data_IF_723924910421
#
_entry.id   IF_723924910421
#
_cell.length_a   1.000
_cell.length_b   1.000
_cell.length_c   1.000
_cell.angle_alpha   90.00
_cell.angle_beta   90.00
_cell.angle_gamma   90.00
#
_symmetry.space_group_name_H-M   'P 1'
#
loop_
_entity.id
_entity.type
_entity.pdbx_description
1 polymer ?
#
# COMPACT_ATOMS: atom_id res chain seq x y z
N UNK A 1 17.05 -4.91 0.61
CA UNK A 1 15.72 -3.68 0.55
C UNK A 1 17.02 -2.47 0.66
N UNK A 2 16.82 -1.69 -0.34
CA UNK A 2 17.47 -0.30 -0.13
C UNK A 2 16.85 0.51 -0.68
N UNK A 3 17.28 2.18 0.08
CA UNK A 3 16.54 3.05 -0.31
C UNK A 3 17.21 3.90 -0.74
N UNK A 4 16.37 4.86 -1.99
CA UNK A 4 17.47 5.88 -2.79
C UNK A 4 16.64 6.87 -2.12
N UNK A 5 17.29 8.39 -2.59
CA UNK A 5 16.59 9.87 -2.95
C UNK A 5 16.83 10.20 -4.52
N UNK A 6 15.62 10.85 -4.81
CA UNK A 6 14.99 11.38 -5.84
C UNK A 6 14.39 12.68 -5.24
N UNK A 7 15.04 13.75 -5.87
CA UNK A 7 14.67 15.57 -5.84
C UNK A 7 13.24 15.18 -6.48
N UNK A 8 12.28 15.89 -6.75
CA UNK A 8 10.96 15.79 -7.56
C UNK A 8 11.43 16.64 -8.65
N UNK A 9 12.26 17.92 -8.61
CA UNK A 9 12.68 18.95 -9.64
C UNK A 9 13.63 17.74 -10.75
N UNK A 10 14.26 16.57 -10.36
CA UNK A 10 15.08 16.06 -10.94
C UNK A 10 14.17 14.90 -11.80
N UNK A 11 13.05 14.91 -11.94
CA UNK A 11 12.35 13.71 -12.62
C UNK A 11 11.69 14.40 -13.79
N UNK A 12 11.87 14.20 -14.86
CA UNK A 12 11.81 14.47 -16.07
C UNK A 12 10.89 14.74 -16.16
N UNK A 13 10.06 15.73 -16.83
CA UNK A 13 8.78 16.14 -17.48
C UNK A 13 8.54 15.59 -18.35
N UNK A 14 7.13 14.80 -18.89
CA UNK A 14 6.53 14.17 -19.81
C UNK A 14 5.47 14.73 -20.38
N UNK A 15 4.84 14.23 -21.64
CA UNK A 15 3.38 14.36 -22.03
C UNK A 15 3.06 13.46 -21.69
N UNK A 16 1.62 12.68 -21.98
CA UNK A 16 0.58 11.62 -22.38
C UNK A 16 1.21 10.64 -22.63
N UNK A 17 1.93 11.23 -24.43
CA UNK A 17 2.27 10.32 -24.86
C UNK A 17 3.53 9.82 -24.87
N UNK A 18 4.13 10.32 -24.31
CA UNK A 18 6.18 10.33 -23.76
C UNK A 18 5.86 8.74 -23.42
N UNK A 19 7.11 8.05 -23.97
CA UNK A 19 7.60 6.66 -23.62
C UNK A 19 8.02 7.05 -22.00
N UNK A 20 8.34 7.65 -21.72
CA UNK A 20 9.47 7.94 -20.52
C UNK A 20 10.57 7.62 -20.56
N UNK A 21 11.07 7.63 -19.09
CA UNK A 21 13.06 6.90 -19.37
C UNK A 21 13.01 5.86 -17.94
N UNK A 22 13.58 4.94 -18.17
CA UNK A 22 13.89 3.88 -17.15
C UNK A 22 14.87 4.47 -15.84
N UNK A 23 14.08 4.46 -14.90
CA UNK A 23 14.13 4.57 -13.19
C UNK A 23 15.52 4.50 -13.22
N UNK A 24 16.72 3.43 -13.83
CA UNK A 24 18.15 3.51 -13.73
C UNK A 24 18.51 4.39 -14.63
N UNK A 25 18.46 5.23 -15.17
CA UNK A 25 18.93 6.55 -15.85
C UNK A 25 18.83 8.06 -14.69
N UNK A 26 18.36 7.52 -13.24
CA UNK A 26 17.80 9.01 -12.54
C UNK A 26 18.32 8.00 -11.29
N UNK A 27 18.73 6.84 -10.78
CA UNK A 27 18.66 6.39 -9.63
C UNK A 27 20.14 4.76 -9.84
N UNK A 28 20.79 4.90 -9.18
CA UNK A 28 21.75 4.03 -9.37
C UNK A 28 21.43 2.66 -8.48
N UNK A 29 20.45 2.13 -9.63
CA UNK A 29 19.71 0.88 -8.91
C UNK A 29 19.86 -0.14 -9.53
N UNK A 30 20.52 -1.54 -9.14
CA UNK A 30 21.36 -2.90 -9.98
C UNK A 30 20.08 -3.26 -10.66
N UNK A 31 20.36 -3.70 -12.09
CA UNK A 31 19.62 -4.12 -13.13
C UNK A 31 18.23 -5.03 -12.63
N UNK A 32 18.62 -5.71 -11.72
CA UNK A 32 17.95 -6.85 -10.61
C UNK A 32 16.76 -6.62 -9.82
N UNK A 33 17.40 -5.13 -9.22
CA UNK A 33 16.44 -4.89 -8.47
C UNK A 33 14.96 -3.67 -8.82
N UNK A 34 13.55 -4.09 -8.35
CA UNK A 34 12.56 -3.43 -8.43
C UNK A 34 12.45 -2.31 -7.65
N UNK A 35 11.75 -1.12 -8.03
CA UNK A 35 11.36 -0.26 -7.10
C UNK A 35 9.58 -0.92 -6.69
N UNK A 36 9.63 -1.08 -5.13
CA UNK A 36 8.25 -1.57 -4.85
C UNK A 36 7.41 -0.51 -3.81
N UNK A 37 8.23 0.52 -3.59
CA UNK A 37 7.11 1.96 -2.97
C UNK A 37 8.08 2.70 -3.41
N UNK A 38 7.45 4.33 -3.34
CA UNK A 38 7.85 5.62 -2.59
C UNK A 38 7.32 6.47 -2.09
N UNK A 39 7.67 7.17 -1.40
CA UNK A 39 7.77 7.85 0.11
C UNK A 39 7.68 9.08 -0.66
N UNK A 40 6.51 9.98 -0.31
CA UNK A 40 7.07 11.74 -0.19
C UNK A 40 7.20 12.12 0.95
N UNK A 41 8.43 12.61 1.12
CA UNK A 41 9.25 13.46 2.05
C UNK A 41 9.52 14.75 1.93
N UNK A 42 8.88 15.52 2.78
CA UNK A 42 8.57 17.07 2.93
C UNK A 42 10.12 17.68 2.56
N UNK A 43 10.78 17.30 3.73
CA UNK A 43 11.93 18.25 3.92
C UNK A 43 12.93 16.70 5.04
N UNK A 44 14.54 16.49 4.79
CA UNK A 44 15.14 15.91 5.34
C UNK A 44 16.14 16.91 6.04
N UNK A 45 15.94 17.97 6.11
CA UNK A 45 16.54 18.88 7.22
C UNK A 45 15.89 19.50 8.14
N UNK A 46 14.30 19.28 7.98
CA UNK A 46 13.47 19.68 9.38
C UNK A 46 13.95 18.79 10.59
N UNK A 47 14.46 19.29 11.52
CA UNK A 47 14.75 18.13 12.37
C UNK A 47 13.64 18.12 13.62
N UNK A 48 12.52 18.48 13.57
CA UNK A 48 11.49 18.09 13.95
C UNK A 48 10.62 17.32 13.52
N UNK A 49 10.31 17.66 12.12
CA UNK A 49 10.10 16.83 10.95
C UNK A 49 10.64 15.19 10.73
N UNK A 50 12.18 15.48 10.87
CA UNK A 50 12.54 13.61 10.53
C UNK A 50 12.24 12.92 11.74
N UNK A 51 12.44 14.06 13.50
CA UNK A 51 12.36 13.10 14.95
C UNK A 51 11.07 12.84 15.35
N UNK A 52 9.81 13.31 14.19
CA UNK A 52 8.58 12.82 14.68
C UNK A 52 7.95 11.92 13.62
N UNK A 53 8.53 11.33 12.80
CA UNK A 53 7.76 10.35 11.72
C UNK A 53 8.78 9.67 11.64
N UNK A 54 7.69 8.37 10.80
CA UNK A 54 8.72 6.63 10.93
C UNK A 54 8.42 6.09 9.74
N UNK A 55 9.46 5.61 9.31
CA UNK A 55 9.10 4.66 7.62
C UNK A 55 8.61 3.25 8.35
N UNK A 56 7.56 2.67 8.11
CA UNK A 56 6.93 1.33 8.06
C UNK A 56 7.05 0.63 7.03
N UNK A 57 7.53 -0.33 6.84
CA UNK A 57 7.74 -1.66 6.25
C UNK A 57 7.05 -2.76 6.18
N UNK A 58 6.55 -3.39 5.13
CA UNK A 58 5.83 -4.25 5.50
C UNK A 58 6.23 -5.78 4.68
N UNK A 59 6.61 -6.80 4.76
CA UNK A 59 6.95 -7.71 4.17
C UNK A 59 5.90 -8.80 3.52
N UNK A 60 6.43 -9.78 2.65
CA UNK A 60 5.54 -10.89 2.09
C UNK A 60 4.92 -11.67 2.93
N UNK A 61 6.29 -11.80 3.50
CA UNK A 61 5.83 -12.89 4.76
C UNK A 61 5.73 -12.55 5.82
N UNK A 62 4.75 -11.35 6.56
CA UNK A 62 4.25 -11.04 7.54
C UNK A 62 5.20 -10.34 8.40
N UNK A 63 6.54 -9.64 8.05
CA UNK A 63 7.41 -8.92 8.84
C UNK A 63 6.96 -7.28 8.65
N UNK A 64 6.88 -7.20 10.17
CA UNK A 64 6.95 -5.13 10.20
C UNK A 64 7.86 -5.27 10.35
N UNK A 65 8.75 -3.51 10.40
CA UNK A 65 9.41 -2.89 10.79
C UNK A 65 9.29 -1.50 10.88
N UNK A 66 9.81 -0.84 11.95
CA UNK A 66 9.69 0.78 11.90
C UNK A 66 10.64 1.34 12.88
N UNK A 67 11.16 1.96 11.85
CA UNK A 67 12.45 3.15 11.84
C UNK A 67 11.86 4.75 11.38
N UNK A 68 12.87 4.93 12.42
CA UNK A 68 12.75 6.42 12.57
C UNK A 68 13.36 7.53 11.42
N UNK A 69 12.82 8.53 10.92
CA UNK A 69 12.65 9.34 9.26
C UNK A 69 13.70 9.21 9.33
N UNK A 70 14.62 9.97 10.55
CA UNK A 70 16.35 10.73 10.49
C UNK A 70 16.75 9.92 9.95
N UNK A 71 17.13 8.62 10.61
CA UNK A 71 17.69 7.42 10.17
C UNK A 71 17.88 7.62 8.27
N UNK A 72 17.21 7.94 7.42
CA UNK A 72 17.32 8.66 6.31
C UNK A 72 17.31 10.26 6.15
N UNK A 73 17.39 10.59 6.62
CA UNK A 73 18.15 12.13 6.54
C UNK A 73 19.42 12.32 5.88
N UNK A 74 20.40 11.43 5.59
CA UNK A 74 21.51 11.83 4.79
C UNK A 74 21.30 11.43 3.49
N UNK A 75 21.16 11.53 2.83
CA UNK A 75 21.13 11.09 1.44
C UNK A 75 22.37 10.40 1.03
N UNK A 76 22.75 9.48 0.05
CA UNK A 76 23.66 8.90 -0.17
C UNK A 76 23.30 8.13 -2.07
N UNK A 77 24.71 8.41 -3.02
CA UNK A 77 24.20 8.14 -4.37
C UNK A 77 24.04 6.92 -4.71
N UNK A 78 24.33 6.25 -3.64
CA UNK A 78 24.31 4.83 -3.79
C UNK A 78 23.52 3.97 -3.24
N UNK A 79 22.23 4.96 -2.56
CA UNK A 79 21.17 4.53 -1.66
C UNK A 79 22.17 4.19 -0.11
N UNK A 80 21.06 3.19 1.19
CA UNK A 80 21.80 2.94 1.87
C UNK A 80 20.45 1.59 1.89
N UNK A 81 21.31 0.72 3.36
CA UNK A 81 20.19 -0.29 3.66
C UNK A 81 18.87 0.05 4.67
N UNK A 82 17.95 -0.25 4.23
CA UNK A 82 16.62 0.54 4.72
C UNK A 82 16.27 -0.58 5.30
N UNK A 83 16.47 -2.15 5.46
CA UNK A 83 15.98 -3.37 5.86
C UNK A 83 16.76 -4.20 5.48
N UNK A 84 16.67 -5.28 6.26
CA UNK A 84 17.19 -6.81 6.05
C UNK A 84 16.01 -7.70 5.67
N UNK A 85 16.32 -8.15 4.40
CA UNK A 85 15.16 -8.81 4.07
C UNK A 85 15.33 -10.62 4.32
N UNK A 86 14.78 -11.50 4.70
CA UNK A 86 15.18 -12.87 4.89
C UNK A 86 14.91 -13.21 3.69
N UNK A 87 15.88 -14.77 3.68
CA UNK A 87 15.50 -15.33 2.28
C UNK A 87 13.94 -16.02 1.95
N UNK A 88 13.71 -15.62 0.77
CA UNK A 88 12.39 -15.56 0.28
C UNK A 88 11.40 -14.85 0.61
N UNK A 89 12.10 -13.61 0.93
CA UNK A 89 10.37 -12.32 1.17
C UNK A 89 11.17 -11.30 0.32
N UNK A 90 9.91 -10.28 0.79
CA UNK A 90 10.27 -8.98 0.07
C UNK A 90 9.66 -7.89 0.60
N UNK A 91 9.86 -6.65 0.41
CA UNK A 91 9.39 -5.99 0.77
C UNK A 91 8.16 -5.74 0.31
N UNK A 92 6.84 -5.48 0.74
CA UNK A 92 5.31 -5.68 -0.43
C UNK A 92 4.46 -3.75 -0.35
N UNK A 93 5.22 -3.56 0.95
CA UNK A 93 4.68 -1.76 1.74
C UNK A 93 5.51 -1.03 2.69
N UNK A 94 5.56 0.11 2.09
CA UNK A 94 5.97 1.12 2.81
C UNK A 94 5.28 2.33 2.82
N UNK A 95 5.19 2.57 4.19
CA UNK A 95 3.95 3.92 4.67
C UNK A 95 5.04 4.57 5.44
N UNK A 96 4.74 5.70 5.70
CA UNK A 96 4.92 7.28 6.65
C UNK A 96 4.19 7.55 7.39
N UNK A 97 4.48 7.56 9.17
CA UNK A 97 3.19 7.20 9.90
C UNK A 97 3.90 8.52 10.96
N UNK A 98 3.47 9.20 11.74
CA UNK A 98 3.50 10.29 12.84
C UNK A 98 3.87 9.42 13.90
N UNK A 99 3.77 8.40 14.37
CA UNK A 99 3.99 7.48 15.63
C UNK A 99 2.14 6.60 16.21
N UNK A 100 1.37 7.43 15.68
CA UNK A 100 -0.07 7.55 16.45
C UNK A 100 -0.90 6.77 15.40
N UNK A 101 -0.94 5.51 14.45
CA UNK A 101 -1.64 5.47 13.41
C UNK A 101 -1.75 4.21 14.11
N UNK A 102 -3.38 3.54 13.74
CA UNK A 102 -3.41 2.18 13.65
C UNK A 102 -3.12 1.23 12.42
N UNK A 103 -2.56 0.55 12.11
CA UNK A 103 -2.15 -0.29 11.55
C UNK A 103 -2.96 -1.98 11.04
N UNK A 104 -3.04 -1.76 9.56
CA UNK A 104 -3.93 -3.08 9.15
C UNK A 104 -3.12 -4.10 8.22
N UNK A 105 -2.81 -5.03 8.61
CA UNK A 105 -1.89 -6.05 7.25
C UNK A 105 -2.86 -6.95 7.37
N UNK A 106 -3.44 -6.85 6.15
CA UNK A 106 -4.21 -8.61 5.17
C UNK A 106 -3.87 -9.27 4.32
N UNK A 107 -3.84 -10.68 4.37
CA UNK A 107 -3.19 -11.64 3.83
C UNK A 107 -4.21 -12.55 2.82
N UNK A 108 -3.52 -12.55 1.78
CA UNK A 108 -4.34 -13.56 0.54
C UNK A 108 -5.17 -14.44 0.57
N UNK A 109 -5.04 -15.16 2.09
CA UNK A 109 -6.44 -16.35 2.68
C UNK A 109 -7.46 -15.51 3.15
N UNK A 110 -7.69 -13.59 3.09
CA UNK A 110 -8.88 -12.58 3.08
C UNK A 110 -8.42 -12.61 4.87
N UNK A 111 -7.81 -12.81 5.65
CA UNK A 111 -7.53 -12.22 6.93
C UNK A 111 -6.97 -11.08 7.37
N UNK A 112 -7.54 -10.61 8.17
CA UNK A 112 -6.98 -9.11 8.40
C UNK A 112 -6.30 -8.45 10.10
N UNK A 113 -5.10 -8.24 10.44
CA UNK A 113 -5.08 -7.81 11.94
C UNK A 113 -5.18 -6.52 11.82
N UNK A 114 -5.54 -5.98 13.00
CA UNK A 114 -5.52 -4.74 13.28
C UNK A 114 -4.70 -4.76 15.29
N UNK A 115 -3.82 -3.76 15.29
CA UNK A 115 -3.17 -3.04 16.29
C UNK A 115 -2.37 -1.87 15.45
N UNK A 116 -2.35 -0.94 16.95
CA UNK A 116 -1.55 0.34 17.29
C UNK A 116 0.33 0.55 16.21
N UNK A 117 0.53 1.21 16.05
CA UNK A 117 2.07 1.09 15.54
C UNK A 117 2.59 1.28 16.46
N UNK A 118 2.26 1.73 17.75
CA UNK A 118 2.76 1.67 19.08
C UNK A 118 3.85 0.15 19.86
N UNK A 119 2.72 -1.11 19.11
CA UNK A 119 3.16 -2.51 19.40
C UNK A 119 4.32 -2.82 18.02
N UNK A 120 4.83 -1.67 17.41
CA UNK A 120 6.21 -2.03 16.30
C UNK A 120 7.09 -1.16 16.94
N UNK A 121 8.30 -1.69 18.02
CA UNK A 121 9.14 -0.86 18.34
C UNK A 121 10.27 -0.38 17.43
N UNK A 122 10.57 0.54 17.41
CA UNK A 122 11.86 1.78 16.74
C UNK A 122 12.97 0.70 16.65
N UNK A 123 13.18 0.38 15.44
CA UNK A 123 14.54 -0.21 15.02
C UNK A 123 15.24 0.83 14.03
N UNK A 124 16.36 0.49 13.91
CA UNK A 124 17.59 0.99 13.56
C UNK A 124 17.33 0.30 11.86
N UNK A 125 18.12 0.91 11.08
CA UNK A 125 17.77 0.68 8.70
C UNK A 125 18.11 -1.15 8.52
N UNK A 126 19.09 -1.29 9.66
CA UNK A 126 20.00 -2.49 9.11
C UNK A 126 18.53 -3.93 10.05
N UNK A 127 17.73 -3.62 10.47
CA UNK A 127 16.97 -5.28 11.20
C UNK A 127 16.12 -5.16 10.14
N UNK A 128 15.60 -6.67 10.68
CA UNK A 128 14.71 -7.55 9.70
C UNK A 128 13.20 -7.07 10.11
N UNK A 129 12.96 -6.77 10.88
CA UNK A 129 12.13 -6.05 12.00
C UNK A 129 11.18 -7.69 12.98
N UNK A 130 10.06 -7.52 12.92
CA UNK A 130 9.74 -8.19 13.67
C UNK A 130 8.09 -8.74 13.10
N UNK A 131 7.41 -10.26 13.75
CA UNK A 131 6.20 -10.65 12.94
C UNK A 131 4.87 -9.51 13.13
N UNK A 132 4.42 -9.34 12.26
CA UNK A 132 3.15 -8.49 12.07
C UNK A 132 2.04 -9.07 12.00
N UNK A 133 2.13 -10.19 11.47
CA UNK A 133 0.62 -11.21 10.87
C UNK A 133 1.36 -12.75 10.79
N UNK A 134 0.84 -13.66 11.86
CA UNK A 134 0.88 -14.32 11.58
C UNK A 134 -0.04 -15.26 10.46
N UNK A 135 0.80 -15.95 8.70
CA UNK A 135 0.35 -16.96 7.89
C UNK A 135 -0.11 -17.82 7.83
N UNK A 136 -1.16 -18.65 7.32
CA UNK A 136 -1.31 -19.86 7.27
C UNK A 136 -0.21 -20.72 6.64
N UNK A 137 -0.35 -22.28 6.96
CA UNK A 137 0.90 -22.91 6.70
C UNK A 137 0.97 -23.45 5.78
N UNK A 138 -0.18 -23.29 4.65
CA UNK A 138 -0.87 -24.04 2.96
C UNK A 138 1.02 -23.49 2.11
N UNK A 139 1.52 -22.95 2.41
CA UNK A 139 2.92 -22.34 1.71
C UNK A 139 2.14 -21.51 0.55
N UNK A 140 1.16 -20.97 0.52
CA UNK A 140 0.38 -20.27 -0.61
C UNK A 140 0.06 -19.36 0.18
N UNK A 141 -0.32 -18.75 1.34
CA UNK A 141 -0.14 -17.35 2.23
C UNK A 141 0.78 -16.58 2.24
N UNK A 142 0.28 -15.03 1.70
CA UNK A 142 1.28 -14.16 1.72
C UNK A 142 0.62 -12.97 2.08
N UNK A 143 0.94 -12.03 2.80
CA UNK A 143 0.66 -10.55 3.19
C UNK A 143 0.30 -9.54 1.37
N UNK A 144 -0.94 -9.10 1.20
CA UNK A 144 -1.13 -8.71 0.35
C UNK A 144 -1.01 -6.69 0.44
N UNK A 145 -1.17 -6.36 1.36
CA UNK A 145 -1.03 -5.21 1.81
C UNK A 145 -0.71 -4.60 3.30
N UNK A 146 -0.61 -3.25 3.41
CA UNK A 146 -0.28 -2.76 4.87
C UNK A 146 -1.64 -1.12 4.36
N UNK A 147 -2.15 -1.03 5.34
CA UNK A 147 -2.53 0.22 5.58
C UNK A 147 -2.63 0.92 6.83
N UNK A 148 -2.33 2.20 6.66
CA UNK A 148 -1.85 2.82 8.08
C UNK A 148 -3.24 4.26 8.24
N UNK A 149 -3.85 3.83 9.37
CA UNK A 149 -5.17 4.52 9.53
C UNK A 149 -4.62 5.79 10.02
N UNK A 150 -5.56 7.19 9.56
CA UNK A 150 -4.88 8.40 10.61
C UNK A 150 -6.28 8.84 11.28
N UNK A 151 -7.49 8.64 10.46
CA UNK A 151 -8.70 9.31 11.30
C UNK A 151 -9.56 7.47 11.03
N UNK A 152 -10.10 7.54 12.17
CA UNK A 152 -10.93 6.32 12.00
C UNK A 152 -12.40 6.61 11.97
N UNK A 153 -12.65 7.90 11.52
CA UNK A 153 -14.30 8.22 11.83
C UNK A 153 -13.99 8.50 9.86
N UNK A 154 -13.35 8.81 9.13
CA UNK A 154 -13.51 9.56 7.85
C UNK A 154 -13.42 8.10 7.00
N UNK A 155 -12.19 7.27 7.29
CA UNK A 155 -11.06 6.02 6.36
C UNK A 155 -12.22 4.41 6.70
N UNK A 156 -12.30 3.91 5.61
CA UNK A 156 -12.70 2.45 5.67
C UNK A 156 -11.87 1.58 5.05
N UNK A 157 -12.07 0.35 5.00
CA UNK A 157 -10.72 -0.33 4.83
C UNK A 157 -11.98 -1.08 3.23
N UNK A 158 -11.12 -0.79 2.28
CA UNK A 158 -11.39 -1.41 1.09
C UNK A 158 -10.73 -2.61 0.39
N UNK A 159 -11.20 -4.05 0.63
CA UNK A 159 -10.45 -5.08 0.47
C UNK A 159 -11.11 -5.39 -1.49
N UNK A 160 -10.26 -6.44 -2.23
CA UNK A 160 -11.06 -6.31 -3.48
C UNK A 160 -9.83 -7.85 -3.83
N UNK A 161 -10.53 -8.52 -4.51
CA UNK A 161 -10.26 -10.26 -4.82
C UNK A 161 -9.90 -10.38 -6.06
N UNK A 162 -9.33 -11.10 -7.03
CA UNK A 162 -8.59 -11.59 -8.32
C UNK A 162 -9.88 -12.25 -8.74
N UNK A 163 -11.01 -12.32 -8.54
CA UNK A 163 -12.28 -12.49 -9.28
C UNK A 163 -12.86 -10.89 -9.27
N UNK A 164 -12.22 -10.24 -9.30
CA UNK A 164 -12.98 -8.49 -9.11
C UNK A 164 -14.36 -8.28 -8.10
N UNK A 165 -14.44 -9.25 -7.09
CA UNK A 165 -14.86 -9.12 -5.86
C UNK A 165 -14.54 -8.03 -4.98
N UNK A 166 -15.41 -7.26 -4.02
CA UNK A 166 -14.98 -6.17 -3.15
C UNK A 166 -15.51 -5.49 -2.63
N UNK A 167 -15.09 -4.62 -1.40
CA UNK A 167 -16.12 -4.19 -0.44
C UNK A 167 -15.48 -3.26 0.18
N UNK A 168 -16.08 -2.40 1.26
CA UNK A 168 -15.73 -1.43 2.46
C UNK A 168 -16.18 -2.00 3.52
N UNK A 169 -15.80 -1.75 4.49
CA UNK A 169 -15.78 -2.52 5.81
C UNK A 169 -15.48 -1.00 6.65
N UNK A 170 -16.51 -0.66 7.61
CA UNK A 170 -16.07 0.26 9.06
C UNK A 170 -14.72 -0.51 9.68
N UNK A 171 -13.67 0.25 10.21
CA UNK A 171 -12.37 0.44 10.55
C UNK A 171 -12.94 -0.96 12.10
N UNK A 172 -13.84 0.06 12.44
CA UNK A 172 -14.72 -1.07 13.97
C UNK A 172 -14.89 -2.29 13.62
N UNK A 173 -15.19 -2.30 12.37
CA UNK A 173 -15.27 -4.20 12.59
C UNK A 173 -14.09 -4.89 12.94
N UNK A 174 -12.77 -4.34 12.84
CA UNK A 174 -11.35 -5.31 13.08
C UNK A 174 -11.22 -4.90 14.53
N UNK A 175 -11.23 -6.19 15.07
CA UNK A 175 -10.82 -5.68 16.73
C UNK A 175 -9.18 -5.05 16.46
N UNK A 176 -8.73 -4.59 17.72
CA UNK A 176 -8.08 -4.09 18.06
C UNK A 176 -7.30 -5.10 19.01
N UNK A 177 -6.02 -5.67 18.46
CA UNK A 177 -5.31 -6.01 19.02
C UNK A 177 -3.63 -6.44 19.03
N UNK A 178 -2.96 -7.22 19.63
CA UNK A 178 -1.57 -6.66 19.79
C UNK A 178 -1.04 -8.02 18.29
N UNK A 179 -0.05 -7.37 17.70
CA UNK A 179 0.98 -7.74 16.35
C UNK A 179 1.34 -9.06 16.57
N UNK A 180 0.85 -9.91 15.68
CA UNK A 180 1.99 -11.42 15.55
C UNK A 180 0.63 -12.25 15.21
N UNK A 181 -0.64 -12.05 15.60
CA UNK A 181 -1.80 -12.77 15.51
C UNK A 181 -1.97 -13.21 14.12
N UNK A 182 -3.18 -14.22 13.81
CA UNK A 182 -4.07 -14.42 12.73
C UNK A 182 -4.13 -13.69 11.96
N UNK A 183 -5.11 -12.73 13.05
CA UNK A 183 -6.10 -11.94 13.19
C UNK A 183 -7.58 -12.30 12.71
N UNK A 184 -8.57 -11.47 11.74
CA UNK A 184 -9.89 -11.93 11.95
C UNK A 184 -10.21 -12.28 10.29
N UNK A 185 -11.08 -12.81 9.97
CA UNK A 185 -11.48 -13.07 8.07
C UNK A 185 -11.95 -11.72 8.17
N UNK A 186 -11.69 -10.52 6.81
CA UNK A 186 -11.41 -9.46 6.27
C UNK A 186 -12.45 -9.85 4.66
N UNK A 187 -12.52 -10.91 4.55
CA UNK A 187 -13.36 -11.66 3.12
C UNK A 187 -13.96 -13.07 3.33
N UNK A 188 -15.00 -13.38 3.00
CA UNK A 188 -14.94 -14.46 2.58
C UNK A 188 -14.50 -15.49 1.61
N UNK A 189 -13.37 -15.97 1.60
CA UNK A 189 -12.75 -16.06 -0.16
C UNK A 189 -13.55 -17.26 -0.37
N UNK A 190 -14.13 -17.59 -1.79
CA UNK A 190 -14.24 -18.79 -2.55
C UNK A 190 -13.76 -18.62 -3.65
N UNK A 191 -14.14 -20.12 -4.27
CA UNK A 191 -14.00 -20.18 -5.49
C UNK A 191 -14.66 -19.13 -6.69
N UNK A 192 -15.60 -18.69 -6.03
CA UNK A 192 -16.08 -17.15 -6.95
C UNK A 192 -15.57 -16.14 -6.92
N UNK A 193 -15.11 -15.73 -5.75
CA UNK A 193 -14.34 -14.47 -5.16
C UNK A 193 -12.60 -14.64 -5.72
N UNK A 194 -12.30 -16.12 -6.08
CA UNK A 194 -11.05 -16.09 -6.14
C UNK A 194 -9.99 -15.30 -4.30
N UNK A 195 -9.18 -15.21 -4.42
CA UNK A 195 -7.75 -15.14 -3.32
C UNK A 195 -7.90 -13.37 -3.11
N UNK A 196 -7.17 -12.80 -1.62
CA UNK A 196 -7.20 -11.57 -1.86
C UNK A 196 -6.03 -10.81 -2.55
N UNK A 197 -6.12 -9.93 -3.41
CA UNK A 197 -5.12 -9.42 -4.10
C UNK A 197 -4.66 -7.93 -3.57
N UNK A 198 -5.71 -7.27 -2.35
CA UNK A 198 -5.01 -5.68 -1.99
C UNK A 198 -6.46 -5.28 -0.91
N UNK A 199 -5.57 -4.76 0.04
CA UNK A 199 -6.33 -4.11 0.51
C UNK A 199 -5.94 -2.37 0.63
N UNK A 200 -6.71 -1.07 0.74
CA UNK A 200 -6.85 -0.58 0.50
C UNK A 200 -7.56 0.37 2.10
N UNK A 201 -7.07 2.23 2.61
CA UNK A 201 -7.31 2.36 3.35
C UNK A 201 -8.20 4.14 2.21
N UNK A 202 -9.61 3.90 2.22
CA UNK A 202 -10.17 5.07 1.24
C UNK A 202 -11.16 5.70 1.99
N UNK A 203 -11.82 6.43 1.59
CA UNK A 203 -12.48 7.61 1.94
C UNK A 203 -13.63 7.76 1.14
N UNK A 204 -14.36 8.81 0.92
CA UNK A 204 -15.90 8.73 0.06
C UNK A 204 -15.67 9.68 -1.23
N UNK A 205 -14.37 10.74 -0.95
CA UNK A 205 -13.80 11.27 -1.92
C UNK A 205 -12.85 10.49 -3.02
N UNK A 206 -12.55 9.29 -2.78
CA UNK A 206 -11.34 8.61 -3.72
C UNK A 206 -12.33 7.86 -4.15
N UNK A 207 -11.31 7.65 -5.44
CA UNK A 207 -11.51 6.80 -6.51
C UNK A 207 -10.98 5.62 -6.64
N UNK A 208 -11.30 4.55 -6.96
CA UNK A 208 -10.39 3.31 -7.25
C UNK A 208 -10.46 2.76 -8.86
N UNK A 209 -8.63 2.75 -9.11
CA UNK A 209 -8.54 2.34 -10.47
C UNK A 209 -7.81 1.27 -10.42
N UNK A 210 -9.06 0.45 -10.96
CA UNK A 210 -8.97 -1.38 -10.84
C UNK A 210 -8.20 -1.86 -12.64
N UNK A 211 -7.24 -2.51 -12.36
CA UNK A 211 -6.66 -3.24 -13.24
C UNK A 211 -5.93 -4.17 -13.20
N UNK A 212 -6.71 -4.90 -14.29
CA UNK A 212 -6.78 -6.83 -14.28
C UNK A 212 -5.49 -7.19 -15.09
N UNK A 213 -5.02 -8.19 -15.33
CA UNK A 213 -4.02 -8.56 -15.84
C UNK A 213 -3.78 -8.85 -17.22
N UNK A 214 -4.65 -8.27 -18.02
CA UNK A 214 -4.90 -8.02 -19.24
C UNK A 214 -4.76 -6.65 -19.62
N UNK A 215 -4.63 -5.90 -18.69
CA UNK A 215 -4.22 -4.60 -19.23
C UNK A 215 -5.12 -3.07 -19.38
N UNK A 216 -6.33 -4.27 -18.87
CA UNK A 216 -8.02 -2.90 -18.81
C UNK A 216 -7.88 -2.39 -17.51
N UNK A 217 -8.55 -1.32 -17.57
CA UNK A 217 -8.27 -0.57 -16.62
C UNK A 217 -9.92 0.46 -16.52
N UNK A 218 -10.51 -0.10 -15.05
CA UNK A 218 -11.74 1.04 -14.88
C UNK A 218 -11.52 1.56 -13.80
N UNK A 219 -11.79 2.85 -13.55
CA UNK A 219 -11.95 3.89 -12.74
C UNK A 219 -13.59 3.79 -11.86
N UNK A 220 -13.59 3.50 -10.82
CA UNK A 220 -14.75 3.91 -9.81
C UNK A 220 -15.02 4.86 -8.49
N UNK A 221 -15.76 5.17 -8.00
CA UNK A 221 -15.78 6.25 -7.11
C UNK A 221 -15.79 4.86 -5.56
N UNK A 222 -15.36 5.17 -5.05
CA UNK A 222 -15.52 4.66 -3.84
C UNK A 222 -16.79 4.77 -2.99
N UNK A 223 -17.61 6.12 -2.96
CA UNK A 223 -18.74 6.34 -2.31
C UNK A 223 -20.04 5.63 -3.06
N UNK A 224 -19.71 5.04 -4.61
CA UNK A 224 -20.44 3.95 -5.18
C UNK A 224 -20.82 2.53 -4.47
N UNK A 225 -19.20 2.17 -3.26
CA UNK A 225 -19.08 1.14 -2.86
C UNK A 225 -19.52 0.91 -1.65
N UNK A 226 -20.97 0.37 -0.91
CA UNK A 226 -21.86 0.18 -0.11
C UNK A 226 -20.74 -0.73 1.15
N UNK A 227 -20.83 -0.07 2.48
CA UNK A 227 -20.26 -0.68 3.55
C UNK A 227 -20.83 -1.97 3.82
N UNK A 228 -20.12 -2.50 4.50
CA UNK A 228 -20.24 -4.42 4.26
C UNK A 228 -19.80 -4.48 5.80
N UNK A 229 -20.74 -5.57 6.58
CA UNK A 229 -19.62 -6.20 7.32
C UNK A 229 -18.34 -7.32 6.99
N UNK A 230 -16.73 -7.65 7.31
CA UNK A 230 -16.18 -7.68 6.90
C UNK A 230 -15.93 -8.66 6.78
N UNK A 231 -16.84 -9.75 6.57
CA UNK A 231 -16.28 -11.34 6.65
C UNK A 231 -17.56 -11.74 5.50
N UNK A 232 -18.27 -10.94 4.99
CA UNK A 232 -18.91 -10.86 3.51
C UNK A 232 -18.11 -11.23 2.05
N UNK A 233 -18.87 -11.64 1.62
CA UNK A 233 -17.79 -11.79 0.12
C UNK A 233 -17.58 -10.43 -0.82
N UNK A 234 -18.46 -9.61 -0.74
CA UNK A 234 -18.73 -8.25 -1.61
C UNK A 234 -19.04 -8.32 -1.67
N UNK A 235 -19.26 -7.34 -3.58
CA UNK A 235 -20.05 -6.74 -4.44
C UNK A 235 -18.96 -7.62 -5.21
N UNK A 236 -19.67 -7.67 -6.42
CA UNK A 236 -18.93 -7.39 -8.20
C UNK A 236 -18.55 -6.33 -8.54
N UNK A 237 -17.36 -5.85 -8.42
CA UNK A 237 -17.01 -4.29 -8.99
C UNK A 237 -16.68 -4.26 -10.20
N UNK A 238 -15.68 -5.60 -10.89
CA UNK A 238 -16.00 -5.60 -12.20
C UNK A 238 -16.09 -7.30 -12.69
N UNK A 239 -16.84 -7.46 -14.46
CA UNK A 239 -17.50 -8.40 -14.54
C UNK A 239 -16.22 -9.20 -15.70
N UNK A 240 -15.38 -10.14 -14.67
CA UNK A 240 -13.97 -10.73 -15.41
C UNK A 240 -14.33 -11.97 -16.23
N UNK A 241 -15.65 -12.76 -15.97
CA UNK A 241 -15.95 -14.11 -16.44
C UNK A 241 -15.82 -14.00 -17.92
N UNK A 242 -16.73 -13.09 -18.70
CA UNK A 242 -16.30 -13.34 -20.05
C UNK A 242 -14.95 -13.34 -20.69
N UNK A 243 -13.76 -13.10 -19.92
CA UNK A 243 -12.62 -12.89 -20.24
C UNK A 243 -11.48 -14.15 -20.04
N UNK A 244 -11.79 -14.33 -18.86
CA UNK A 244 -11.10 -15.63 -17.94
C UNK A 244 -9.89 -14.81 -17.36
N UNK A 245 -9.63 -13.49 -16.65
CA UNK A 245 -8.82 -12.58 -16.45
C UNK A 245 -9.13 -12.57 -14.87
N UNK A 246 -7.78 -11.92 -14.53
CA UNK A 246 -7.92 -11.53 -13.25
C UNK A 246 -7.81 -10.21 -12.91
N UNK A 247 -7.65 -9.72 -11.84
CA UNK A 247 -7.67 -8.19 -11.04
C UNK A 247 -5.63 -8.68 -11.11
N UNK A 248 -5.42 -7.63 -11.53
CA UNK A 248 -3.84 -7.26 -11.70
C UNK A 248 -3.23 -6.67 -10.32
N UNK A 249 -3.73 -5.40 -10.59
CA UNK A 249 -4.08 -4.48 -8.85
C UNK A 249 -4.75 -3.49 -8.94
N UNK A 250 -4.72 -2.80 -7.83
CA UNK A 250 -5.53 -1.22 -7.47
C UNK A 250 -5.20 -0.37 -7.09
N UNK A 251 -5.21 0.71 -7.72
CA UNK A 251 -4.63 2.21 -7.25
C UNK A 251 -5.80 2.60 -6.71
N UNK A 252 -5.54 3.36 -5.76
CA UNK A 252 -6.23 4.58 -5.09
C UNK A 252 -5.81 5.93 -5.28
N UNK A 253 -7.24 6.80 -6.30
CA UNK A 253 -6.58 8.42 -6.72
C UNK A 253 -7.74 8.99 -6.30
N UNK A 254 -7.17 10.20 -5.42
CA UNK A 254 -7.62 11.85 -4.65
C UNK A 254 -8.16 12.17 -5.91
N UNK A 255 -9.52 13.03 -5.76
CA UNK A 255 -10.02 13.54 -6.58
C UNK A 255 -9.33 15.22 -6.75
N UNK A 256 -8.68 15.65 -5.57
CA UNK A 256 -7.64 16.94 -5.97
C UNK A 256 -6.73 16.82 -7.20
N UNK A 257 -6.75 15.85 -7.92
CA UNK A 257 -5.77 15.66 -8.82
C UNK A 257 -6.38 15.96 -10.35
N UNK A 258 -7.59 16.64 -10.33
CA UNK A 258 -8.02 16.73 -11.45
C UNK A 258 -8.97 18.57 -11.34
N UNK A 259 -8.11 19.04 -10.38
CA UNK A 259 -8.86 20.57 -10.38
C UNK A 259 -7.84 21.89 -10.87
N UNK A 260 -7.05 21.20 -11.07
CA UNK A 260 -5.80 22.13 -11.90
C UNK A 260 -5.77 21.72 -13.39
N UNK A 261 -6.59 21.80 -14.12
CA UNK A 261 -6.71 21.49 -15.41
C UNK A 261 -6.95 23.29 -15.25
N UNK A 262 -6.03 23.99 -16.19
CA UNK A 262 -5.59 25.20 -16.35
C UNK A 262 -6.73 26.01 -17.19
N UNK A 263 -7.60 26.83 -17.19
CA UNK A 263 -8.48 27.61 -17.95
C UNK A 263 -7.73 27.69 -19.70
N UNK A 264 -8.11 27.29 -20.57
CA UNK A 264 -7.26 27.57 -21.70
C UNK A 264 -8.14 29.04 -21.96
N UNK A 265 -7.26 29.89 -22.23
CA UNK A 265 -7.31 31.31 -22.57
C UNK A 265 -7.57 30.95 -24.06
N UNK A 266 -8.82 31.29 -24.27
CA UNK A 266 -9.11 31.48 -25.99
C UNK A 266 -8.52 33.14 -25.97
N UNK A 267 -7.89 33.12 -26.69
CA UNK A 267 -6.54 34.51 -27.70
C UNK A 267 -8.13 34.38 -29.18
N UNK A 268 -8.41 35.56 -28.70
CA UNK A 268 -9.25 36.30 -29.78
C UNK A 268 -8.47 36.65 -31.06
#
# INVERSE_FOLDING_TARGET
>A
GKCYWLKVYEIPEGTKNSKGRAIQNLLNIDSDDAVNAYLRVKSLSDQEYINSHYVLFCTKNGVIKKTLLEQYSRPRQNGVNAITIREDDRVIEVRMTNGNNEIIIANRNGRAIRFHEAAVRVMGRTATGVRGITLDNDGQDEVVGMICIKDLETESVMVVSEQGYGKRSEIEDYRKTNRGGKGVKTMNITEKTGKLVTIKSVTDENDLMIINKSGITIRLKVADVRIMGRATQGVRLINLEKRNDQIGSVCKVTTESLEDEVPTEEVE
#
